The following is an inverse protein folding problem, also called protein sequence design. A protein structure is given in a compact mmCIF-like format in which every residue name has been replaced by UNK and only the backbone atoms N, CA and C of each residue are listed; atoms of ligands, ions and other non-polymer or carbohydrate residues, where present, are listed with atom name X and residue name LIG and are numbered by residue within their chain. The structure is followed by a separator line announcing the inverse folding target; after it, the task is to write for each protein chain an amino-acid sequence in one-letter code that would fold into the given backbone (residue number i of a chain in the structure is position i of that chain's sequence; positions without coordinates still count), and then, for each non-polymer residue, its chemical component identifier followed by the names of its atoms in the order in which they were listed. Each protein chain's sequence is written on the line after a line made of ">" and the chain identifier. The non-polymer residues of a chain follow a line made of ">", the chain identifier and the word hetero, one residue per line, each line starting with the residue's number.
data_IF_021737083052
#
_entry.id   IF_021737083052
#
_cell.length_a   1.000
_cell.length_b   1.000
_cell.length_c   1.000
_cell.angle_alpha   90.00
_cell.angle_beta   90.00
_cell.angle_gamma   90.00
#
_symmetry.space_group_name_H-M   'P 1'
#
loop_
_entity.id
_entity.type
_entity.pdbx_description
1 polymer ?
#
# COMPACT_ATOMS: atom_id res chain seq x y z
N UNK A 1 -6.32 -0.69 19.66
CA UNK A 1 -5.75 -0.61 18.41
C UNK A 1 -5.19 -0.82 18.23
N UNK A 2 -4.07 -2.16 17.38
CA UNK A 2 -2.95 -2.89 16.97
C UNK A 2 -2.51 -1.78 15.51
N UNK A 3 -1.59 -1.01 15.86
CA UNK A 3 -1.78 -0.05 13.97
C UNK A 3 -1.14 -0.97 13.40
N UNK A 4 -0.93 -0.91 11.92
CA UNK A 4 -0.60 -1.88 10.80
C UNK A 4 0.80 -1.37 10.33
N UNK A 5 1.39 -2.29 10.52
CA UNK A 5 3.05 -2.17 10.40
C UNK A 5 3.33 -2.27 8.90
N UNK A 6 3.62 -1.45 8.25
CA UNK A 6 3.94 -1.71 6.50
C UNK A 6 5.31 -1.35 6.31
N UNK A 7 5.23 -2.36 5.52
CA UNK A 7 6.97 -2.75 5.33
C UNK A 7 6.87 -1.06 4.25
N UNK A 8 8.35 0.06 4.74
CA UNK A 8 8.81 0.86 4.28
C UNK A 8 9.76 0.90 2.67
N UNK A 9 9.40 1.21 1.91
CA UNK A 9 10.72 0.91 0.88
C UNK A 9 11.04 1.60 0.78
N UNK A 10 12.30 1.66 0.49
CA UNK A 10 13.59 2.95 0.05
C UNK A 10 13.23 3.48 -1.16
N UNK A 11 13.42 4.60 -1.33
CA UNK A 11 12.72 5.42 -2.96
C UNK A 11 11.66 5.25 -3.59
N UNK A 12 10.77 4.69 -2.37
CA UNK A 12 9.21 4.53 -2.87
C UNK A 12 8.23 5.21 -2.02
N UNK A 13 7.04 5.72 -2.56
CA UNK A 13 6.22 6.13 -1.75
C UNK A 13 5.20 5.03 -1.53
N UNK A 14 5.20 5.08 0.01
CA UNK A 14 4.03 4.17 0.44
C UNK A 14 2.50 4.62 0.59
N UNK A 15 1.96 3.56 -0.13
CA UNK A 15 0.41 3.87 -0.63
C UNK A 15 -0.28 2.14 0.05
N UNK A 16 -1.17 2.75 0.87
CA UNK A 16 -2.05 1.88 1.66
C UNK A 16 -3.60 1.95 1.63
N UNK A 17 -4.18 1.06 1.76
CA UNK A 17 -5.81 1.09 1.90
C UNK A 17 -6.13 0.04 2.60
N UNK A 18 -7.00 0.79 3.58
CA UNK A 18 -7.49 0.11 4.92
C UNK A 18 -8.89 -0.25 4.58
N UNK A 19 -8.77 -1.89 5.03
CA UNK A 19 -9.58 -2.34 4.79
C UNK A 19 -10.71 -2.51 5.56
N UNK A 20 -10.80 -1.72 6.49
CA UNK A 20 -12.07 -1.83 7.67
C UNK A 20 -13.18 -0.59 7.20
N UNK A 21 -13.88 -1.02 6.82
CA UNK A 21 -15.21 -0.30 6.82
C UNK A 21 -15.82 0.21 7.78
N UNK A 22 -15.97 1.45 8.68
CA UNK A 22 -16.67 1.78 9.34
C UNK A 22 -18.72 1.60 9.16
N UNK A 23 -19.09 0.61 9.91
CA UNK A 23 -20.80 0.28 9.71
C UNK A 23 -21.47 0.15 10.91
N UNK A 24 -22.72 0.25 11.16
CA UNK A 24 -23.46 0.39 12.18
C UNK A 24 -24.14 -1.29 12.13
N UNK A 25 -24.19 -1.45 13.91
CA UNK A 25 -24.17 -3.19 13.69
C UNK A 25 -25.44 -2.73 15.30
N UNK A 26 -26.59 -3.93 14.78
CA UNK A 26 -27.91 -3.91 15.67
C UNK A 26 -27.27 -4.96 16.98
N UNK A 27 -27.26 -4.64 17.91
CA UNK A 27 -26.99 -5.23 19.22
C UNK A 27 -27.73 -6.58 19.53
N UNK A 28 -29.64 -6.19 18.91
CA UNK A 28 -30.17 -6.64 19.51
C UNK A 28 -30.32 -7.91 18.42
N UNK A 29 -30.06 -8.02 17.05
CA UNK A 29 -30.47 -8.87 16.18
C UNK A 29 -28.69 -9.09 15.57
N UNK A 30 -27.91 -8.72 15.64
CA UNK A 30 -26.84 -8.49 14.71
C UNK A 30 -26.51 -7.81 13.31
N UNK A 31 -27.54 -7.28 12.82
CA UNK A 31 -27.36 -6.77 11.52
C UNK A 31 -26.30 -5.74 11.64
N UNK A 32 -25.61 -6.19 10.12
CA UNK A 32 -25.06 -4.91 9.96
C UNK A 32 -25.44 -3.70 8.64
N UNK A 33 -25.62 -2.67 9.13
CA UNK A 33 -25.91 -1.41 8.31
C UNK A 33 -24.96 -0.54 7.97
N UNK A 34 -25.25 0.61 6.66
CA UNK A 34 -24.75 1.51 6.86
C UNK A 34 -24.11 2.53 7.60
N UNK A 35 -23.19 3.34 7.85
CA UNK A 35 -23.07 4.48 8.88
C UNK A 35 -23.97 5.32 9.31
N UNK A 36 -24.79 5.42 8.16
CA UNK A 36 -25.85 6.18 7.78
C UNK A 36 -27.11 5.87 8.92
N UNK A 37 -26.93 4.47 8.89
CA UNK A 37 -28.66 3.35 9.99
C UNK A 37 -28.45 4.83 11.38
N UNK A 38 -30.40 4.70 11.36
CA UNK A 38 -30.28 5.66 12.77
C UNK A 38 -31.59 4.02 13.51
N UNK A 39 -31.81 3.11 12.41
CA UNK A 39 -32.77 2.17 12.98
C UNK A 39 -32.22 0.91 12.32
N UNK A 40 -32.54 -0.39 12.83
CA UNK A 40 -32.33 -1.34 12.10
C UNK A 40 -33.71 -1.79 11.54
N UNK A 41 -33.10 -2.20 10.00
CA UNK A 41 -33.69 -2.39 8.94
C UNK A 41 -34.64 -3.80 9.51
N UNK A 42 -33.85 -4.47 10.05
CA UNK A 42 -34.81 -6.20 10.87
C UNK A 42 -35.58 -5.95 11.51
N UNK A 43 -35.08 -5.47 12.93
CA UNK A 43 -35.72 -5.31 13.80
C UNK A 43 -36.46 -4.29 14.65
N UNK A 44 -36.04 -2.94 14.00
CA UNK A 44 -36.53 -1.72 14.09
C UNK A 44 -36.19 -1.05 15.86
N UNK A 45 -34.63 -1.65 15.94
CA UNK A 45 -33.81 -0.96 17.21
C UNK A 45 -32.90 -0.08 17.01
N UNK A 46 -33.14 1.35 17.30
CA UNK A 46 -32.67 2.83 17.40
C UNK A 46 -31.44 2.60 17.69
N UNK A 47 -30.94 1.76 18.65
CA UNK A 47 -29.47 1.71 19.33
C UNK A 47 -28.86 1.01 18.51
N UNK A 48 -27.75 1.55 17.82
CA UNK A 48 -26.70 1.05 17.05
C UNK A 48 -25.40 0.86 17.20
N UNK A 49 -24.69 0.31 17.49
CA UNK A 49 -23.04 0.20 17.62
C UNK A 49 -22.39 0.31 16.18
N UNK A 50 -21.64 1.71 16.91
CA UNK A 50 -21.02 1.73 15.68
C UNK A 50 -19.50 0.03 15.98
N UNK A 51 -19.02 -0.55 14.28
CA UNK A 51 -18.44 -1.29 14.09
C UNK A 51 -17.50 -1.47 13.00
N UNK A 52 -16.52 -2.05 12.61
CA UNK A 52 -15.65 -1.95 11.73
C UNK A 52 -15.83 -3.44 10.67
N UNK A 53 -16.40 -3.18 9.59
CA UNK A 53 -16.92 -4.74 8.71
C UNK A 53 -15.70 -4.49 7.55
N UNK A 54 -15.10 -5.65 7.09
CA UNK A 54 -14.46 -6.10 6.18
C UNK A 54 -15.40 -6.91 4.82
N UNK A 55 -15.57 -6.22 4.23
CA UNK A 55 -15.88 -6.91 3.01
C UNK A 55 -15.68 -7.66 2.03
N UNK A 56 -15.06 -9.00 2.66
CA UNK A 56 -14.13 -9.52 2.04
C UNK A 56 -14.40 -9.82 1.09
N UNK A 57 -15.78 -9.84 0.14
CA UNK A 57 -15.87 -10.13 -1.00
C UNK A 57 -15.61 -9.20 -2.47
N UNK A 58 -16.15 -8.04 -1.79
CA UNK A 58 -15.91 -6.75 -2.17
C UNK A 58 -14.19 -6.51 -2.37
N UNK A 59 -13.41 -7.39 -1.60
CA UNK A 59 -12.34 -6.80 -1.45
C UNK A 59 -11.38 -7.54 -2.65
N UNK A 60 -12.05 -9.14 -2.77
CA UNK A 60 -11.05 -10.04 -3.28
C UNK A 60 -11.03 -9.83 -5.01
N UNK A 61 -12.51 -9.33 -5.12
CA UNK A 61 -12.94 -8.27 -7.03
C UNK A 61 -11.94 -7.45 -7.15
N UNK A 62 -12.02 -6.43 -6.15
CA UNK A 62 -10.90 -5.11 -6.28
C UNK A 62 -9.11 -5.63 -6.49
N UNK A 63 -8.74 -6.63 -5.64
CA UNK A 63 -7.67 -7.63 -5.38
C UNK A 63 -7.36 -8.38 -6.85
N UNK A 64 -8.34 -8.70 -7.25
CA UNK A 64 -7.77 -9.59 -8.48
C UNK A 64 -8.11 -8.40 -9.55
N UNK A 65 -8.49 -7.43 -9.89
CA UNK A 65 -8.62 -6.72 -10.87
C UNK A 65 -7.23 -5.64 -10.57
N UNK A 66 -6.55 -5.36 -9.41
CA UNK A 66 -5.56 -4.97 -9.49
C UNK A 66 -4.03 -5.92 -9.49
N UNK A 67 -4.09 -6.81 -9.04
CA UNK A 67 -3.38 -7.84 -9.70
C UNK A 67 -3.02 -7.93 -10.91
N UNK A 68 -4.18 -8.18 -12.13
CA UNK A 68 -4.07 -7.84 -12.80
C UNK A 68 -3.28 -7.01 -14.28
N UNK A 69 -4.03 -5.54 -13.24
CA UNK A 69 -2.99 -4.71 -13.62
C UNK A 69 -1.54 -4.35 -13.35
N UNK A 70 -1.23 -5.38 -11.94
CA UNK A 70 0.29 -5.12 -11.45
C UNK A 70 1.20 -6.11 -12.84
N UNK A 71 0.67 -6.97 -12.95
CA UNK A 71 1.37 -7.87 -14.12
C UNK A 71 1.27 -7.48 -15.19
N UNK A 72 0.65 -6.48 -16.17
CA UNK A 72 0.93 -5.51 -17.14
C UNK A 72 1.65 -4.70 -17.08
N UNK A 73 1.83 -3.98 -15.64
CA UNK A 73 2.72 -3.05 -15.33
C UNK A 73 4.69 -3.54 -15.17
N UNK A 74 4.46 -4.90 -14.50
CA UNK A 74 5.09 -5.78 -14.26
C UNK A 74 6.17 -5.67 -15.14
N UNK A 75 5.63 -6.66 -16.84
CA UNK A 75 6.00 -7.19 -17.50
C UNK A 75 6.75 -5.76 -18.65
N UNK A 76 6.76 -4.40 -17.77
CA UNK A 76 6.79 -3.69 -18.68
C UNK A 76 8.46 -2.42 -17.39
N UNK A 77 8.74 -3.72 -16.38
CA UNK A 77 9.60 -3.07 -15.57
C UNK A 77 10.50 -4.50 -15.82
N UNK A 78 12.27 -3.69 -15.66
CA UNK A 78 13.12 -4.58 -16.09
C UNK A 78 14.26 -4.74 -14.74
N UNK A 79 13.54 -3.98 -13.30
CA UNK A 79 14.67 -3.72 -11.83
C UNK A 79 13.49 -4.50 -10.74
N UNK A 80 12.67 -4.04 -11.05
CA UNK A 80 11.54 -3.84 -9.71
C UNK A 80 10.43 -4.60 -10.35
N UNK A 81 9.60 -5.30 -9.39
CA UNK A 81 8.64 -5.85 -9.30
C UNK A 81 7.33 -5.12 -8.13
N UNK A 82 6.16 -4.92 -8.82
CA UNK A 82 5.44 -4.63 -8.24
C UNK A 82 4.42 -5.43 -7.64
N UNK A 83 3.94 -5.62 -6.14
CA UNK A 83 3.15 -6.75 -5.57
C UNK A 83 2.14 -5.74 -4.35
N UNK A 84 0.63 -6.71 -4.15
CA UNK A 84 0.34 -5.84 -2.99
C UNK A 84 0.54 -6.91 -2.04
N UNK A 85 1.07 -6.67 -1.12
CA UNK A 85 1.03 -6.96 0.71
C UNK A 85 0.06 -6.81 1.62
N UNK A 86 -0.17 -7.57 2.58
CA UNK A 86 -0.66 -7.26 3.56
C UNK A 86 -0.24 -6.43 4.54
N UNK A 87 -0.92 -5.87 5.15
CA UNK A 87 -0.17 -5.49 6.66
C UNK A 87 -0.53 -6.44 7.74
N UNK A 88 0.71 -6.29 8.25
CA UNK A 88 0.57 -7.49 9.80
C UNK A 88 -0.85 -7.09 10.89
N UNK A 89 -0.91 -6.27 11.09
CA UNK A 89 -2.35 -6.26 11.29
C UNK A 89 -4.16 -6.12 10.44
N UNK A 90 -4.13 -4.73 9.63
CA UNK A 90 -4.86 -4.45 8.66
C UNK A 90 -4.14 -3.65 7.63
N UNK A 91 -5.18 -3.76 6.77
CA UNK A 91 -4.61 -3.01 5.16
C UNK A 91 -4.02 -4.16 4.41
N UNK A 92 -3.95 -2.81 3.33
CA UNK A 92 -3.20 -3.40 2.36
C UNK A 92 -2.36 -2.30 1.39
N UNK A 93 -1.24 -2.63 1.49
CA UNK A 93 -0.16 -1.93 0.87
C UNK A 93 0.15 -2.26 -0.57
N UNK A 94 0.89 -1.19 -1.52
CA UNK A 94 1.43 -1.71 -2.72
C UNK A 94 3.09 -2.17 -2.09
N UNK A 95 3.58 -2.68 -2.47
CA UNK A 95 5.14 -3.18 -2.15
C UNK A 95 5.81 -3.95 -3.31
N UNK A 96 6.75 -2.84 -3.72
CA UNK A 96 8.07 -2.75 -4.86
C UNK A 96 9.14 -3.74 -4.12
N UNK A 97 9.44 -4.77 -4.81
CA UNK A 97 10.16 -6.27 -4.73
C UNK A 97 11.51 -5.41 -5.72
N UNK A 98 12.42 -5.16 -5.35
CA UNK A 98 14.12 -5.10 -6.28
C UNK A 98 14.39 -6.47 -6.28
N UNK A 99 14.31 -6.99 -7.65
CA UNK A 99 14.53 -7.90 -8.11
C UNK A 99 16.27 -8.33 -8.27
N UNK A 100 16.79 -6.62 -8.77
CA UNK A 100 18.19 -6.69 -9.22
C UNK A 100 18.57 -4.67 -8.43
N UNK A 101 18.77 -5.17 -7.11
CA UNK A 101 19.43 -3.93 -6.62
C UNK A 101 20.46 -3.15 -6.81
N UNK A 102 20.49 -2.07 -8.19
CA UNK A 102 21.92 -1.62 -8.61
C UNK A 102 21.98 -0.37 -7.63
N UNK A 103 21.27 -0.38 -6.45
CA UNK A 103 22.29 0.70 -5.20
C UNK A 103 22.44 -0.16 -3.90
N UNK A 104 22.25 -1.40 -3.82
CA UNK A 104 23.12 -2.18 -2.65
C UNK A 104 24.19 -3.22 -3.70
N UNK A 105 24.07 -3.53 -4.83
CA UNK A 105 24.99 -4.69 -5.48
C UNK A 105 26.25 -4.05 -6.19
N UNK A 106 27.16 -3.75 -6.42
CA UNK A 106 27.75 -2.69 -7.83
C UNK A 106 27.94 -3.93 -9.01
N UNK A 107 27.09 -3.96 -9.91
CA UNK A 107 27.25 -4.83 -10.79
C UNK A 107 28.06 -4.14 -11.88
N UNK A 108 28.92 -5.11 -12.31
CA UNK A 108 30.30 -4.83 -13.03
C UNK A 108 29.59 -4.95 -14.73
N UNK A 109 30.46 -4.27 -15.86
CA UNK A 109 29.86 -3.90 -16.98
C UNK A 109 29.56 -5.04 -17.86
N UNK A 110 29.70 -6.28 -17.50
CA UNK A 110 29.86 -7.96 -18.19
C UNK A 110 28.57 -8.21 -17.44
N UNK A 111 28.65 -8.45 -16.38
CA UNK A 111 27.12 -8.82 -15.93
C UNK A 111 26.06 -7.18 -15.89
N UNK A 112 26.18 -6.50 -15.93
CA UNK A 112 24.91 -5.23 -16.94
C UNK A 112 24.70 -6.46 -18.07
N UNK A 113 25.91 -6.38 -19.19
CA UNK A 113 25.36 -6.99 -20.39
C UNK A 113 25.02 -8.62 -19.95
N UNK A 114 24.77 -9.41 -19.39
CA UNK A 114 24.43 -10.27 -19.60
C UNK A 114 23.23 -10.59 -18.74
N UNK A 115 22.83 -9.32 -17.64
CA UNK A 115 21.68 -9.64 -17.35
C UNK A 115 20.40 -8.53 -17.58
N UNK A 116 21.22 -7.44 -18.53
CA UNK A 116 19.97 -6.58 -18.76
C UNK A 116 20.47 -5.69 -20.48
N UNK A 117 21.06 -6.70 -20.89
CA UNK A 117 21.71 -6.21 -22.15
C UNK A 117 22.24 -4.71 -22.61
N UNK A 118 22.84 -4.17 -21.40
CA UNK A 118 23.27 -2.80 -21.65
C UNK A 118 24.53 -2.64 -20.84
N UNK A 119 25.31 -1.86 -21.03
CA UNK A 119 26.17 -1.28 -20.31
C UNK A 119 25.95 -0.63 -19.25
N UNK A 120 27.12 -0.57 -17.89
CA UNK A 120 26.68 -0.42 -16.36
C UNK A 120 25.95 0.88 -16.60
N UNK A 121 26.80 2.05 -17.11
CA UNK A 121 26.50 3.38 -17.03
C UNK A 121 24.61 3.63 -17.45
N UNK A 122 24.29 2.86 -18.51
CA UNK A 122 22.83 3.16 -19.04
C UNK A 122 21.88 1.77 -18.35
N UNK A 123 22.69 0.86 -17.23
CA UNK A 123 21.32 0.31 -16.42
C UNK A 123 20.96 1.06 -15.11
N UNK A 124 22.40 1.70 -14.81
CA UNK A 124 21.53 3.10 -13.63
C UNK A 124 21.08 3.81 -14.11
N UNK A 125 21.25 5.07 -15.18
CA UNK A 125 20.28 5.45 -15.60
C UNK A 125 18.74 4.82 -15.55
N UNK A 126 18.20 3.73 -16.09
CA UNK A 126 17.39 3.07 -16.70
C UNK A 126 16.52 2.87 -15.13
N UNK A 127 17.93 2.01 -13.94
CA UNK A 127 17.08 2.13 -12.96
C UNK A 127 16.68 3.16 -11.91
N UNK A 128 17.30 4.79 -12.22
CA UNK A 128 16.85 5.88 -11.59
C UNK A 128 14.88 6.08 -12.51
N UNK A 129 15.25 5.76 -13.90
CA UNK A 129 14.39 6.34 -14.79
C UNK A 129 13.13 5.22 -14.81
N UNK A 130 13.12 4.25 -14.00
CA UNK A 130 12.24 3.09 -13.69
C UNK A 130 11.59 3.63 -12.39
N UNK A 131 12.61 3.89 -10.88
CA UNK A 131 12.16 4.80 -9.83
C UNK A 131 11.14 5.49 -9.99
N UNK A 132 11.19 6.54 -11.04
CA UNK A 132 10.45 7.86 -11.02
C UNK A 132 9.73 7.07 -11.87
N UNK A 133 9.18 6.19 -12.79
CA UNK A 133 7.98 5.38 -13.47
C UNK A 133 6.98 4.88 -12.55
N UNK A 134 7.95 3.99 -11.85
CA UNK A 134 7.24 3.60 -10.69
C UNK A 134 6.02 4.29 -9.72
N UNK A 135 6.84 5.21 -9.21
CA UNK A 135 6.55 6.04 -8.75
C UNK A 135 4.75 7.44 -8.75
N UNK A 136 5.50 7.81 -10.12
CA UNK A 136 4.20 8.18 -10.81
C UNK A 136 2.96 6.98 -10.92
N UNK A 137 3.32 6.05 -11.21
CA UNK A 137 1.79 4.84 -11.12
C UNK A 137 1.78 4.36 -10.11
N UNK A 138 2.35 4.07 -9.01
CA UNK A 138 1.78 4.06 -7.89
C UNK A 138 0.84 5.10 -7.38
N UNK A 139 1.31 6.01 -7.95
CA UNK A 139 0.35 7.33 -7.07
C UNK A 139 -1.13 7.21 -8.65
N UNK A 140 -0.96 7.33 -9.61
CA UNK A 140 -2.23 6.89 -10.39
C UNK A 140 -3.26 5.63 -9.99
N UNK A 141 -2.74 4.69 -9.59
CA UNK A 141 -3.04 3.62 -8.63
C UNK A 141 -3.94 3.82 -7.57
N UNK A 142 -3.56 4.56 -6.54
CA UNK A 142 -3.35 4.97 -5.63
C UNK A 142 -4.70 5.69 -5.67
N UNK A 143 -4.83 6.96 -6.65
CA UNK A 143 -6.05 7.46 -6.86
C UNK A 143 -7.15 6.61 -7.04
N UNK A 144 -6.78 5.56 -8.50
CA UNK A 144 -8.15 4.96 -8.70
C UNK A 144 -8.53 4.10 -8.00
N UNK A 145 -7.59 3.48 -6.84
CA UNK A 145 -8.17 2.14 -5.88
C UNK A 145 -8.32 2.84 -4.80
N UNK A 146 -7.98 4.22 -4.43
CA UNK A 146 -8.64 4.50 -2.96
C UNK A 146 -7.41 3.95 -2.16
N UNK A 147 -5.94 3.93 -2.43
CA UNK A 147 -4.80 3.94 -1.42
C UNK A 147 -4.25 5.36 -1.11
N UNK A 148 -4.32 5.30 0.40
CA UNK A 148 -3.67 6.80 0.67
C UNK A 148 -2.26 6.41 1.04
N UNK A 149 -1.43 7.80 0.35
CA UNK A 149 -0.37 7.79 0.39
C UNK A 149 0.14 7.94 1.87
N UNK A 150 1.26 6.98 2.69
CA UNK A 150 1.32 7.65 4.35
C UNK A 150 3.19 7.82 4.21
N UNK A 151 3.46 8.24 5.34
CA UNK A 151 4.66 8.40 5.49
C UNK A 151 4.64 8.14 7.14
N UNK A 152 6.29 6.89 6.89
CA UNK A 152 6.54 6.20 8.96
C UNK A 152 6.66 7.21 9.38
N UNK A 153 5.99 7.85 10.70
CA UNK A 153 6.47 8.75 11.37
C UNK A 153 7.33 8.81 13.03
N UNK A 154 6.93 7.67 13.77
CA UNK A 154 7.55 6.96 14.31
C UNK A 154 7.96 5.27 14.32
N UNK A 155 8.74 5.20 14.98
CA UNK A 155 9.50 3.35 15.08
C UNK A 155 9.84 3.15 16.77
N UNK A 156 8.68 2.10 17.26
CA UNK A 156 9.28 2.02 18.63
C UNK A 156 10.04 0.71 18.39
N UNK A 157 10.65 0.26 19.82
CA UNK A 157 11.40 -0.25 19.86
C UNK A 157 10.95 -2.10 19.89
N UNK A 158 9.61 -2.18 19.95
CA UNK A 158 9.10 -3.52 19.82
C UNK A 158 8.69 -3.93 18.03
N UNK A 159 9.42 -3.15 17.40
CA UNK A 159 8.94 -2.91 15.96
C UNK A 159 8.06 -2.45 15.39
N UNK A 160 6.88 -1.91 16.07
CA UNK A 160 5.37 -1.12 15.33
C UNK A 160 6.21 0.21 15.18
N UNK A 161 5.10 0.84 14.05
CA UNK A 161 5.82 1.76 13.21
C UNK A 161 3.97 2.43 13.58
N UNK A 162 4.13 3.79 13.38
CA UNK A 162 3.26 4.90 13.35
C UNK A 162 3.12 5.62 11.53
N UNK A 163 2.51 5.54 11.17
CA UNK A 163 1.80 6.29 9.10
C UNK A 163 0.49 7.33 10.02
N UNK A 164 0.92 8.36 8.96
CA UNK A 164 0.59 9.41 9.11
C UNK A 164 0.81 9.95 7.32
N UNK A 165 -0.85 9.96 6.87
CA UNK A 165 -1.42 10.48 5.88
C UNK A 165 0.05 11.74 4.86
N UNK A 166 0.48 12.00 3.91
CA UNK A 166 1.48 12.82 3.82
C UNK A 166 0.57 14.20 3.52
N UNK A 167 -0.78 13.84 3.56
CA UNK A 167 -1.57 15.16 2.85
C UNK A 167 -1.11 16.10 4.45
N UNK A 168 -1.02 15.83 5.34
CA UNK A 168 -0.47 16.33 6.91
C UNK A 168 0.91 16.65 6.78
N UNK A 169 1.03 18.31 6.96
CA UNK A 169 3.11 18.75 6.56
C UNK A 169 2.93 18.53 7.42
N UNK A 170 3.30 18.55 8.41
CA UNK A 170 3.79 17.84 10.06
C UNK A 170 4.28 16.45 10.02
N UNK A 171 3.47 15.45 9.16
CA UNK A 171 3.73 14.09 8.98
C UNK A 171 5.52 13.90 8.01
N UNK A 172 5.31 15.14 7.35
CA UNK A 172 6.54 14.67 6.43
C UNK A 172 7.79 15.27 7.13
N UNK A 173 7.19 16.50 8.13
CA UNK A 173 8.70 16.73 9.03
C UNK A 173 8.78 15.93 10.52
N UNK A 174 8.08 14.86 10.73
CA UNK A 174 8.21 14.18 11.69
C UNK A 174 9.02 12.50 11.07
N UNK A 175 8.74 12.61 9.61
CA UNK A 175 9.44 11.31 8.80
C UNK A 175 10.63 11.11 9.18
N UNK A 176 11.23 13.01 8.76
CA UNK A 176 12.75 12.89 8.16
C UNK A 176 13.19 12.78 9.25
N UNK A 177 13.10 13.07 10.43
CA UNK A 177 13.70 12.84 11.89
C UNK A 177 13.40 11.44 12.33
N UNK A 178 12.15 10.41 12.35
CA UNK A 178 12.31 9.22 12.86
C UNK A 178 13.20 8.05 12.21
#
# INVERSE_FOLDING_TARGET
>A
MSAANYCTMKNFSLFVRDTDGEVKRCPECGAIMDTEATVCDICGCEELEECCFFDDLAWEDDRCEIERELVDINCDLMFHKITLRSGYYSGVQFYVEAEHDLDEYDYDNDECHYYFDCCRSVAHRKYETEKRKINRKLAELGKRWGFQEVVCTARFSNGEAWFEPVSNPRARLKAAVA
#
